data_IF_204500253213
#
_entry.id   IF_204500253213
#
_cell.length_a   1.000
_cell.length_b   1.000
_cell.length_c   1.000
_cell.angle_alpha   90.00
_cell.angle_beta   90.00
_cell.angle_gamma   90.00
#
_symmetry.space_group_name_H-M   'P 1'
#
loop_
_entity.id
_entity.type
_entity.pdbx_description
1 polymer ?
#
# COMPACT_ATOMS: atom_id res chain seq x y z
N UNK A 1 32.37 23.14 93.42
CA UNK A 1 32.80 23.86 92.14
C UNK A 1 31.94 23.47 91.00
N UNK A 2 30.48 24.45 91.27
CA UNK A 2 30.64 25.82 90.32
C UNK A 2 31.20 26.02 89.33
N UNK A 3 29.99 24.94 88.40
CA UNK A 3 29.93 25.27 86.78
C UNK A 3 29.65 26.51 86.32
N UNK A 4 30.63 27.52 86.05
CA UNK A 4 30.42 28.87 85.26
C UNK A 4 30.32 29.11 84.41
N UNK A 5 28.54 28.99 84.47
CA UNK A 5 27.99 29.79 83.27
C UNK A 5 28.86 30.69 82.13
N UNK A 6 29.93 30.65 81.33
CA UNK A 6 30.32 31.50 80.62
C UNK A 6 28.91 32.40 80.15
N UNK A 7 28.98 33.68 80.29
CA UNK A 7 27.86 34.81 79.96
C UNK A 7 28.39 34.81 78.30
N UNK A 8 27.43 34.49 77.80
CA UNK A 8 27.96 34.94 76.47
C UNK A 8 27.16 36.44 76.04
N UNK A 9 28.05 37.28 75.62
CA UNK A 9 28.10 38.29 74.98
C UNK A 9 27.16 38.36 74.01
N UNK A 10 25.84 38.74 74.04
CA UNK A 10 24.87 38.55 73.51
C UNK A 10 24.71 39.38 72.23
N UNK A 11 25.39 40.75 72.52
CA UNK A 11 25.48 41.97 71.88
C UNK A 11 26.66 41.42 70.89
N UNK A 12 27.70 41.25 71.35
CA UNK A 12 28.67 40.55 70.27
C UNK A 12 28.16 39.50 69.18
N UNK A 13 27.20 38.14 69.54
CA UNK A 13 26.80 37.74 69.04
C UNK A 13 25.45 38.35 67.92
N UNK A 14 24.62 39.63 68.63
CA UNK A 14 23.45 39.95 67.31
C UNK A 14 24.68 41.00 66.34
N UNK A 15 26.02 41.47 66.85
CA UNK A 15 26.79 42.26 65.94
C UNK A 15 27.24 41.18 64.78
N UNK A 16 27.37 39.96 65.54
CA UNK A 16 27.81 38.77 64.50
C UNK A 16 27.04 38.72 63.15
N UNK A 17 25.97 38.29 63.55
CA UNK A 17 24.53 38.04 63.22
C UNK A 17 24.14 39.37 61.87
N UNK A 18 24.27 40.33 62.72
CA UNK A 18 23.97 41.65 61.50
C UNK A 18 25.12 41.84 60.08
N UNK A 19 26.45 41.12 60.76
CA UNK A 19 27.31 41.26 59.74
C UNK A 19 26.97 40.15 58.38
N UNK A 20 26.60 39.29 59.39
CA UNK A 20 26.33 37.84 58.31
C UNK A 20 25.35 37.94 57.39
N UNK A 21 24.30 39.04 58.21
CA UNK A 21 22.68 39.25 57.17
C UNK A 21 23.10 40.40 56.02
N UNK A 22 24.05 40.93 56.37
CA UNK A 22 24.37 42.28 55.24
C UNK A 22 25.75 41.34 54.18
N UNK A 23 26.53 40.46 54.32
CA UNK A 23 27.24 39.45 53.48
C UNK A 23 26.04 38.38 53.03
N UNK A 24 25.26 37.84 53.15
CA UNK A 24 23.88 37.23 52.66
C UNK A 24 23.32 38.01 51.53
N UNK A 25 22.74 39.54 52.31
CA UNK A 25 22.17 40.26 50.98
C UNK A 25 23.23 40.55 49.93
N UNK A 26 24.69 40.62 50.15
CA UNK A 26 25.11 41.16 49.15
C UNK A 26 25.42 39.99 47.91
N UNK A 27 25.10 38.92 48.59
CA UNK A 27 25.39 37.44 48.10
C UNK A 27 24.15 36.87 47.09
N UNK A 28 23.08 37.63 47.56
CA UNK A 28 21.76 37.12 47.10
C UNK A 28 21.51 38.08 45.72
N UNK A 29 21.87 39.73 46.23
CA UNK A 29 22.28 40.23 45.11
C UNK A 29 23.19 40.59 43.81
N UNK A 30 24.49 39.29 44.11
CA UNK A 30 24.77 38.98 43.11
C UNK A 30 24.18 37.69 42.08
N UNK A 31 23.71 36.80 43.16
CA UNK A 31 22.99 35.72 42.76
C UNK A 31 21.68 36.08 41.65
N UNK A 32 21.27 37.45 42.13
CA UNK A 32 20.12 37.82 40.97
C UNK A 32 21.01 38.25 39.80
N UNK A 33 22.08 39.04 39.57
CA UNK A 33 22.60 39.65 38.54
C UNK A 33 23.16 38.62 38.24
N UNK A 34 23.79 37.45 38.27
CA UNK A 34 23.95 36.39 37.69
C UNK A 34 22.97 35.60 37.23
N UNK A 35 21.48 35.24 37.34
CA UNK A 35 20.46 34.59 37.12
C UNK A 35 19.98 35.55 35.95
N UNK A 36 20.11 36.85 35.87
CA UNK A 36 19.93 37.74 34.71
C UNK A 36 20.36 37.41 33.84
N UNK A 37 22.05 37.58 34.04
CA UNK A 37 23.01 37.67 32.91
C UNK A 37 22.31 35.82 32.37
N UNK A 38 22.76 35.10 32.87
CA UNK A 38 22.60 33.67 32.57
C UNK A 38 20.81 33.34 31.56
N UNK A 39 19.94 34.20 32.12
CA UNK A 39 18.91 34.02 31.00
C UNK A 39 19.01 34.95 29.82
N UNK A 40 19.70 36.11 29.66
CA UNK A 40 20.00 36.78 28.73
C UNK A 40 20.88 35.90 27.62
N UNK A 41 21.98 35.31 28.11
CA UNK A 41 22.74 34.15 27.11
C UNK A 41 22.11 33.14 26.92
N UNK A 42 20.70 32.71 27.51
CA UNK A 42 19.77 31.42 26.94
C UNK A 42 19.18 32.12 25.70
N UNK A 43 18.91 32.94 25.71
CA UNK A 43 18.24 33.78 24.60
C UNK A 43 18.61 34.05 23.63
N UNK A 44 19.48 34.71 24.02
CA UNK A 44 20.79 34.69 22.80
C UNK A 44 21.28 33.46 21.99
N UNK A 45 21.71 32.52 22.72
CA UNK A 45 22.03 31.17 22.15
C UNK A 45 20.80 30.61 21.55
N UNK A 46 19.52 30.68 22.06
CA UNK A 46 18.39 30.01 21.49
C UNK A 46 17.92 31.45 19.77
N UNK A 47 18.53 32.30 20.26
CA UNK A 47 18.71 33.22 18.70
C UNK A 47 19.77 32.23 17.90
N UNK A 48 20.37 32.70 18.46
CA UNK A 48 21.24 31.46 17.11
C UNK A 48 21.37 29.72 17.02
N UNK A 49 20.63 29.50 17.79
CA UNK A 49 20.27 28.07 17.25
C UNK A 49 19.33 28.17 16.41
N UNK A 50 18.41 29.41 16.25
CA UNK A 50 17.43 29.52 15.25
C UNK A 50 18.00 29.91 14.04
N UNK A 51 18.71 30.56 13.96
CA UNK A 51 19.43 30.65 12.68
C UNK A 51 20.45 30.15 12.23
N UNK A 52 21.33 28.94 13.22
CA UNK A 52 21.90 27.84 12.62
C UNK A 52 20.80 27.00 11.85
N UNK A 53 20.10 26.33 12.70
CA UNK A 53 18.81 25.59 11.99
C UNK A 53 18.21 26.47 10.35
N UNK A 54 17.97 27.36 10.28
CA UNK A 54 17.56 28.24 9.63
C UNK A 54 18.81 27.82 8.05
N UNK A 55 19.85 27.70 8.34
CA UNK A 55 21.74 27.66 7.88
C UNK A 55 21.36 26.52 7.32
N UNK A 56 21.30 25.20 8.13
CA UNK A 56 20.95 24.30 8.34
C UNK A 56 20.32 23.41 7.33
N UNK A 57 18.91 23.92 6.87
CA UNK A 57 17.54 24.08 6.35
C UNK A 57 18.58 24.36 4.54
N UNK A 58 19.28 25.76 4.49
CA UNK A 58 19.29 25.68 3.51
C UNK A 58 20.24 24.88 2.60
N UNK A 59 21.24 24.25 3.28
CA UNK A 59 22.43 23.85 2.85
C UNK A 59 21.96 21.92 2.79
N UNK A 60 20.63 21.97 2.94
CA UNK A 60 20.43 20.28 3.08
C UNK A 60 20.07 20.29 1.52
N UNK A 61 20.20 18.88 1.10
CA UNK A 61 20.07 17.55 -0.38
C UNK A 61 18.46 18.79 -0.41
N UNK A 62 17.98 18.43 0.09
CA UNK A 62 16.56 18.38 0.13
C UNK A 62 16.17 19.65 -0.27
N UNK A 63 16.78 21.01 0.08
CA UNK A 63 16.59 22.20 -0.16
C UNK A 63 17.06 23.02 -1.48
N UNK A 64 18.03 21.92 -2.29
CA UNK A 64 18.56 22.02 -3.24
C UNK A 64 18.57 21.61 -4.45
N UNK A 65 17.93 20.30 -4.31
CA UNK A 65 17.14 19.56 -5.03
C UNK A 65 15.48 20.51 -6.11
N UNK A 66 15.87 20.69 -7.37
CA UNK A 66 14.40 21.12 -8.05
C UNK A 66 13.17 19.97 -7.39
N UNK A 67 12.20 20.89 -7.47
CA UNK A 67 10.63 20.08 -6.69
C UNK A 67 9.75 19.21 -7.84
N UNK A 68 10.72 19.04 -8.79
CA UNK A 68 10.21 17.81 -10.18
C UNK A 68 11.13 16.90 -9.84
N UNK A 69 12.55 16.85 -9.67
CA UNK A 69 13.37 15.96 -8.96
C UNK A 69 12.88 15.12 -7.60
N UNK A 70 12.52 15.68 -6.70
CA UNK A 70 11.64 15.65 -5.34
C UNK A 70 10.59 14.58 -5.78
N UNK A 71 9.91 15.23 -6.34
CA UNK A 71 8.24 14.42 -6.79
C UNK A 71 8.44 13.30 -7.70
N UNK A 72 10.04 13.02 -8.32
CA UNK A 72 10.04 11.82 -9.15
C UNK A 72 10.60 10.76 -8.01
N UNK A 73 11.36 11.11 -7.05
CA UNK A 73 11.78 10.07 -5.95
C UNK A 73 10.62 10.05 -5.03
N UNK A 74 9.49 10.99 -4.93
CA UNK A 74 8.23 10.07 -4.02
C UNK A 74 7.77 9.48 -5.09
N UNK A 75 7.38 9.52 -6.44
CA UNK A 75 6.46 8.77 -7.09
C UNK A 75 7.53 7.35 -7.07
N UNK A 76 8.81 7.22 -6.98
CA UNK A 76 9.55 5.57 -7.18
C UNK A 76 9.30 5.18 -5.69
N UNK A 77 9.38 5.85 -4.49
CA UNK A 77 9.15 5.63 -3.52
C UNK A 77 7.63 4.83 -3.28
N UNK A 78 6.39 5.25 -3.63
CA UNK A 78 5.14 5.28 -3.95
C UNK A 78 5.21 3.81 -4.41
N UNK A 79 5.58 3.71 -5.43
CA UNK A 79 5.67 2.19 -6.57
C UNK A 79 6.13 1.23 -5.90
N UNK A 80 7.61 1.68 -4.92
CA UNK A 80 8.22 0.80 -4.25
C UNK A 80 7.54 0.35 -2.63
N UNK A 81 5.99 0.67 -2.89
CA UNK A 81 5.13 -0.03 -1.81
C UNK A 81 4.67 1.44 -0.71
N UNK A 82 5.94 2.58 -0.88
CA UNK A 82 5.23 3.36 0.37
C UNK A 82 4.43 4.17 -0.04
N UNK A 83 2.87 3.96 -0.25
CA UNK A 83 1.90 4.47 -0.80
C UNK A 83 1.71 5.79 0.18
N UNK A 84 1.74 5.80 1.60
CA UNK A 84 1.43 6.49 2.56
C UNK A 84 2.95 8.20 2.08
N UNK A 85 3.96 7.92 1.02
CA UNK A 85 4.66 8.88 1.18
C UNK A 85 4.12 10.46 0.68
N UNK A 86 3.41 10.67 -0.13
CA UNK A 86 3.10 11.87 -0.30
C UNK A 86 2.60 12.78 0.96
N UNK A 87 1.74 12.21 2.10
CA UNK A 87 1.85 12.63 3.64
C UNK A 87 2.99 12.74 4.01
N UNK A 88 3.63 11.43 4.25
CA UNK A 88 4.41 12.27 5.18
C UNK A 88 5.42 12.93 5.10
N UNK A 89 6.15 12.85 3.38
CA UNK A 89 6.68 14.04 2.44
C UNK A 89 6.36 15.35 3.04
N UNK A 90 5.31 15.57 2.79
CA UNK A 90 4.57 17.06 2.99
C UNK A 90 4.27 17.61 4.11
N UNK A 91 5.17 17.11 5.42
CA UNK A 91 5.27 17.07 6.61
C UNK A 91 7.12 17.35 7.33
N UNK A 92 7.78 17.54 6.06
CA UNK A 92 9.22 17.54 6.32
C UNK A 92 9.75 18.94 6.42
N UNK A 93 9.45 19.63 4.60
CA UNK A 93 10.08 21.03 4.91
C UNK A 93 8.71 21.75 3.79
N UNK A 94 9.13 23.40 3.97
CA UNK A 94 8.28 23.71 2.42
C UNK A 94 8.50 23.28 1.05
N UNK A 95 9.55 22.74 0.83
CA UNK A 95 10.10 22.61 -0.48
C UNK A 95 9.53 20.94 -0.56
N UNK A 96 9.75 20.11 -0.02
CA UNK A 96 9.11 18.63 -0.30
C UNK A 96 7.78 18.88 -0.34
N UNK A 97 6.97 19.57 0.63
CA UNK A 97 5.73 19.92 0.77
C UNK A 97 4.82 20.24 -0.83
N UNK A 98 5.73 21.19 -1.64
CA UNK A 98 5.51 21.70 -2.39
C UNK A 98 6.07 20.44 -3.75
N UNK A 99 6.78 19.75 -3.54
CA UNK A 99 6.68 18.76 -4.62
C UNK A 99 5.78 17.49 -4.32
N UNK A 100 5.49 17.39 -2.68
CA UNK A 100 4.45 16.44 -2.86
C UNK A 100 2.92 17.27 -3.14
N UNK A 101 2.74 18.24 -3.91
CA UNK A 101 1.83 18.62 -4.32
C UNK A 101 1.93 17.98 -6.23
N UNK A 102 2.56 17.95 -6.43
CA UNK A 102 2.69 17.00 -7.82
C UNK A 102 2.09 15.98 -7.88
N UNK A 103 0.66 16.31 -9.14
CA UNK A 103 -0.47 15.06 -9.27
C UNK A 103 0.15 13.51 -9.14
N UNK A 104 0.95 13.23 -9.46
CA UNK A 104 1.45 12.17 -10.57
C UNK A 104 2.41 11.46 -9.09
N UNK A 105 2.72 12.38 -7.98
CA UNK A 105 3.14 11.63 -6.41
C UNK A 105 1.39 10.90 -6.15
N UNK A 106 0.53 11.33 -6.46
CA UNK A 106 -0.82 10.79 -5.98
C UNK A 106 -1.02 9.72 -6.94
N UNK A 107 -1.22 9.55 -8.25
CA UNK A 107 -1.40 8.74 -9.04
C UNK A 107 -1.93 7.19 -8.73
N UNK A 108 -0.54 6.54 -7.64
CA UNK A 108 -0.77 5.17 -6.78
C UNK A 108 -2.21 5.37 -5.77
N UNK A 109 -3.10 4.96 -6.08
CA UNK A 109 -4.39 4.87 -5.38
C UNK A 109 -4.36 3.65 -4.50
N UNK A 110 -3.52 3.39 -3.19
CA UNK A 110 -3.96 2.12 -2.84
C UNK A 110 -4.66 1.85 -1.82
N UNK A 111 -5.54 1.33 -1.84
CA UNK A 111 -6.78 1.02 -0.83
C UNK A 111 -7.15 -0.14 -0.12
N UNK A 112 -7.01 -0.24 1.10
CA UNK A 112 -7.52 -1.32 2.45
C UNK A 112 -8.66 -1.36 2.79
N UNK A 113 -8.87 -2.31 2.74
CA UNK A 113 -10.46 -1.72 2.96
C UNK A 113 -11.01 -2.12 4.38
N UNK A 114 -9.61 -2.24 5.06
CA UNK A 114 -9.98 -2.34 6.76
C UNK A 114 -9.62 -1.44 7.50
N UNK A 115 -9.34 -0.56 6.67
CA UNK A 115 -8.66 0.98 7.10
C UNK A 115 -9.27 2.00 7.34
N UNK A 116 -9.42 2.93 8.86
CA UNK A 116 -10.51 3.88 8.51
C UNK A 116 -10.84 4.52 8.11
N UNK A 117 -12.35 4.68 7.48
CA UNK A 117 -12.49 5.62 6.36
C UNK A 117 -12.02 5.32 5.16
N UNK A 118 -11.84 4.35 4.56
CA UNK A 118 -10.86 3.73 2.93
C UNK A 118 -12.06 4.40 2.23
N UNK A 119 -12.79 5.07 2.26
CA UNK A 119 -13.22 5.97 0.78
C UNK A 119 -13.36 7.46 1.03
N UNK A 120 -13.27 8.11 1.92
CA UNK A 120 -12.67 9.52 2.34
C UNK A 120 -10.62 9.40 1.83
N UNK A 121 -10.48 8.30 2.47
CA UNK A 121 -8.94 8.11 1.91
C UNK A 121 -9.04 8.21 0.69
N UNK A 122 -9.84 7.25 -0.23
CA UNK A 122 -9.84 6.93 -1.61
C UNK A 122 -10.20 9.07 -2.27
N UNK A 123 -10.97 9.61 -2.07
CA UNK A 123 -11.08 10.68 -2.68
C UNK A 123 -10.15 11.98 -2.49
N UNK A 124 -9.41 11.86 -1.11
CA UNK A 124 -8.69 12.70 -0.90
C UNK A 124 -7.21 12.22 -1.79
N UNK A 125 -6.89 11.54 -2.51
CA UNK A 125 -5.69 10.55 -3.34
C UNK A 125 -6.34 11.34 -4.38
N UNK A 126 -7.97 10.46 -5.16
CA UNK A 126 -8.42 10.89 -6.74
C UNK A 126 -8.13 12.40 -6.45
N UNK A 127 -8.58 13.25 -5.34
CA UNK A 127 -8.63 14.77 -5.70
C UNK A 127 -7.17 15.26 -6.41
N UNK A 128 -6.28 14.94 -4.99
CA UNK A 128 -4.97 15.19 -5.20
C UNK A 128 -4.18 14.83 -6.67
N UNK A 129 -4.76 13.88 -6.95
CA UNK A 129 -4.39 12.82 -8.23
C UNK A 129 -4.52 13.88 -9.94
N UNK A 130 -5.75 14.47 -9.72
CA UNK A 130 -6.31 15.46 -10.91
C UNK A 130 -6.90 14.91 -12.27
N UNK A 131 -5.87 15.12 -12.81
CA UNK A 131 -5.80 14.27 -14.34
C UNK A 131 -5.25 13.50 -14.54
N UNK A 132 -4.31 12.87 -13.50
CA UNK A 132 -2.85 11.85 -14.20
C UNK A 132 -4.09 10.75 -14.26
N UNK A 133 -3.00 9.47 -15.19
CA UNK A 133 -3.46 7.78 -14.98
C UNK A 133 -3.43 7.72 -13.66
N UNK A 134 -4.42 6.66 -13.55
CA UNK A 134 -4.37 6.21 -11.88
C UNK A 134 -4.13 4.57 -12.27
N UNK A 135 -3.06 3.86 -11.40
CA UNK A 135 -2.67 2.52 -10.99
C UNK A 135 -3.80 2.74 -9.56
N UNK A 136 -4.37 1.58 -9.77
CA UNK A 136 -5.40 1.65 -8.57
C UNK A 136 -5.24 0.10 -7.90
N UNK A 137 -5.12 -0.28 -6.97
CA UNK A 137 -4.80 -1.34 -5.70
C UNK A 137 -5.49 -1.37 -5.04
N UNK A 138 -6.30 -2.47 -5.03
CA UNK A 138 -7.40 -3.06 -3.70
C UNK A 138 -6.67 -4.30 -3.18
N UNK A 139 -6.94 -3.82 -1.92
CA UNK A 139 -6.64 -5.03 -0.40
C UNK A 139 -7.88 -4.97 -0.27
N UNK A 140 -8.53 -6.44 -0.55
CA UNK A 140 -9.80 -7.12 -0.23
C UNK A 140 -9.54 -8.01 0.79
N UNK A 141 -9.92 -7.73 1.76
CA UNK A 141 -10.03 -8.85 3.19
C UNK A 141 -11.39 -9.33 3.33
N UNK A 142 -11.76 -10.22 4.58
CA UNK A 142 -12.73 -10.81 5.16
C UNK A 142 -13.78 -9.90 4.77
N UNK A 143 -13.82 -8.47 5.74
CA UNK A 143 -15.00 -7.71 5.44
C UNK A 143 -15.13 -6.65 4.80
N UNK A 144 -15.88 -6.94 3.83
CA UNK A 144 -16.08 -6.59 2.43
C UNK A 144 -17.70 -5.76 2.67
N UNK A 145 -17.67 -4.89 3.91
CA UNK A 145 -19.13 -3.92 4.12
C UNK A 145 -18.83 -2.76 3.54
N UNK A 146 -17.64 -2.27 3.34
CA UNK A 146 -16.82 -0.91 2.50
C UNK A 146 -16.88 -1.09 1.07
N UNK A 147 -16.69 -1.88 0.55
CA UNK A 147 -16.27 -2.42 -0.72
C UNK A 147 -17.20 -1.97 -1.69
N UNK A 148 -18.28 -2.01 -2.04
CA UNK A 148 -18.85 -1.40 -2.71
C UNK A 148 -19.00 0.06 -2.99
N UNK A 149 -18.79 1.15 -1.80
CA UNK A 149 -18.65 2.56 -1.72
C UNK A 149 -17.65 3.06 -2.18
N UNK A 150 -16.70 2.24 -1.66
CA UNK A 150 -15.27 2.73 -2.10
C UNK A 150 -14.99 2.39 -3.59
N UNK A 151 -15.64 1.47 -3.75
CA UNK A 151 -15.32 1.32 -5.41
C UNK A 151 -16.08 1.91 -6.46
N UNK A 152 -17.42 2.37 -6.18
CA UNK A 152 -18.34 3.45 -6.72
C UNK A 152 -17.59 4.61 -6.85
N UNK A 153 -16.74 5.09 -5.59
CA UNK A 153 -15.86 6.55 -5.83
C UNK A 153 -14.60 5.77 -6.96
N UNK A 154 -14.17 5.06 -6.89
CA UNK A 154 -13.41 4.64 -8.37
C UNK A 154 -13.70 4.94 -9.37
N UNK A 155 -14.90 4.28 -9.43
CA UNK A 155 -15.66 4.15 -11.11
C UNK A 155 -16.08 5.25 -11.44
N UNK A 156 -16.34 6.18 -11.15
CA UNK A 156 -16.24 7.64 -11.62
C UNK A 156 -15.24 8.24 -11.96
N UNK A 157 -14.04 7.66 -11.79
CA UNK A 157 -12.65 8.39 -12.42
C UNK A 157 -12.37 6.92 -13.13
N UNK A 158 -12.90 5.65 -13.80
CA UNK A 158 -12.51 4.36 -14.30
C UNK A 158 -12.17 4.85 -15.44
N UNK A 159 -12.46 6.27 -16.16
CA UNK A 159 -11.66 6.66 -18.08
C UNK A 159 -10.05 6.99 -17.38
N UNK A 160 -9.93 7.19 -16.23
CA UNK A 160 -8.10 7.40 -16.06
C UNK A 160 -7.52 6.16 -15.71
N UNK A 161 -8.05 4.97 -15.67
CA UNK A 161 -7.48 4.08 -14.52
C UNK A 161 -6.29 3.27 -15.40
N UNK A 162 -4.94 3.21 -15.36
CA UNK A 162 -4.23 2.35 -16.01
C UNK A 162 -3.77 1.12 -16.25
N UNK A 163 -3.87 1.22 -14.54
CA UNK A 163 -3.51 -0.41 -13.98
C UNK A 163 -4.48 -0.60 -13.08
N UNK A 164 -4.93 -1.72 -12.68
CA UNK A 164 -5.50 -2.09 -11.32
C UNK A 164 -5.22 -3.29 -10.98
N UNK A 165 -4.91 -3.13 -10.05
CA UNK A 165 -4.17 -4.73 -8.72
C UNK A 165 -5.46 -4.95 -7.74
N UNK A 166 -5.84 -6.20 -8.10
CA UNK A 166 -6.86 -6.66 -6.81
C UNK A 166 -6.62 -7.81 -6.38
N UNK A 167 -5.94 -7.36 -4.95
CA UNK A 167 -5.52 -8.56 -4.26
C UNK A 167 -6.40 -9.12 -3.02
N UNK A 168 -7.08 -9.95 -2.83
CA UNK A 168 -7.69 -10.64 -1.49
C UNK A 168 -7.49 -12.30 -1.44
N UNK A 169 -8.07 -12.53 -0.40
CA UNK A 169 -8.20 -14.13 0.07
C UNK A 169 -9.06 -14.49 -0.82
N UNK A 170 -10.06 -14.76 -1.11
CA UNK A 170 -11.09 -14.85 -2.02
C UNK A 170 -11.83 -14.49 -3.34
N UNK A 171 -12.23 -15.25 -4.14
CA UNK A 171 -12.34 -14.72 -5.41
C UNK A 171 -13.71 -14.34 -5.73
N UNK A 172 -14.99 -14.11 -4.69
CA UNK A 172 -15.54 -13.47 -4.85
C UNK A 172 -15.82 -11.79 -4.72
N UNK A 173 -15.38 -11.54 -3.78
CA UNK A 173 -14.58 -9.95 -3.62
C UNK A 173 -14.01 -9.79 -4.68
N UNK A 174 -12.69 -10.17 -5.61
CA UNK A 174 -12.92 -9.86 -6.69
C UNK A 174 -13.55 -9.68 -7.88
N UNK A 175 -14.66 -10.92 -7.99
CA UNK A 175 -15.27 -10.94 -8.69
C UNK A 175 -16.36 -9.89 -8.77
N UNK A 176 -16.91 -9.66 -7.70
CA UNK A 176 -17.78 -8.17 -7.09
C UNK A 176 -17.13 -6.98 -7.36
N UNK A 177 -15.41 -6.38 -7.64
CA UNK A 177 -14.84 -5.03 -7.80
C UNK A 177 -15.51 -5.46 -9.46
N UNK A 178 -14.95 -6.99 -10.33
CA UNK A 178 -14.94 -6.86 -11.63
C UNK A 178 -16.35 -6.39 -12.26
N UNK A 179 -17.56 -7.59 -11.57
CA UNK A 179 -18.50 -7.02 -11.64
C UNK A 179 -19.28 -5.52 -12.32
N UNK A 180 -18.83 -4.68 -11.07
CA UNK A 180 -18.97 -3.17 -10.73
C UNK A 180 -18.55 -2.28 -12.15
N UNK A 181 -17.67 -2.45 -12.95
CA UNK A 181 -16.94 -1.96 -13.58
C UNK A 181 -17.53 -2.03 -15.16
N UNK A 182 -18.21 -1.12 -15.40
CA UNK A 182 -19.33 -1.05 -16.32
C UNK A 182 -18.93 -0.10 -17.11
N UNK A 183 -18.69 1.01 -16.70
CA UNK A 183 -17.83 2.05 -18.09
C UNK A 183 -16.99 1.67 -18.55
N UNK A 184 -17.15 2.28 -19.21
CA UNK A 184 -15.51 2.64 -20.36
C UNK A 184 -14.16 2.83 -19.70
N UNK A 185 -13.16 2.34 -20.08
CA UNK A 185 -11.98 2.15 -19.11
C UNK A 185 -10.83 2.15 -20.32
N UNK A 186 -11.31 3.17 -20.74
CA UNK A 186 -10.37 3.65 -22.24
C UNK A 186 -8.77 3.96 -22.02
N UNK A 187 -8.20 3.88 -20.74
CA UNK A 187 -6.59 3.75 -20.35
C UNK A 187 -6.33 2.84 -20.11
N UNK A 188 -7.22 1.70 -19.22
CA UNK A 188 -6.97 0.62 -18.57
C UNK A 188 -6.09 -0.26 -19.86
N UNK A 189 -4.70 -0.29 -19.28
CA UNK A 189 -3.84 -1.33 -19.86
C UNK A 189 -3.17 -2.67 -19.46
N UNK A 190 -3.31 -2.93 -17.81
CA UNK A 190 -3.11 -3.65 -16.77
C UNK A 190 -4.07 -4.03 -16.22
N UNK A 191 -4.52 -5.33 -15.40
CA UNK A 191 -4.99 -6.00 -14.58
C UNK A 191 -4.23 -7.22 -13.75
N UNK A 192 -4.36 -6.88 -12.89
CA UNK A 192 -3.31 -7.96 -11.88
C UNK A 192 -4.10 -8.20 -10.97
N UNK A 193 -4.68 -9.64 -10.67
CA UNK A 193 -5.28 -10.43 -9.63
C UNK A 193 -4.75 -11.17 -8.92
N UNK A 194 -4.51 -11.53 -7.28
CA UNK A 194 -4.08 -11.94 -6.56
C UNK A 194 -5.11 -12.42 -5.61
N UNK A 195 -4.78 -14.07 -5.43
CA UNK A 195 -6.28 -14.68 -4.37
C UNK A 195 -5.17 -15.67 -3.86
N UNK A 196 -5.10 -15.38 -2.86
CA UNK A 196 -4.35 -16.24 -1.66
C UNK A 196 -4.90 -17.68 -1.06
N UNK A 197 -6.64 -17.48 -1.17
CA UNK A 197 -7.16 -18.82 -0.86
C UNK A 197 -8.09 -19.21 -1.87
N UNK A 198 -8.34 -20.49 -2.10
CA UNK A 198 -9.22 -21.37 -3.34
C UNK A 198 -9.50 -21.91 -2.44
N UNK A 199 -10.99 -22.32 -1.75
CA UNK A 199 -11.62 -23.49 -1.48
C UNK A 199 -12.81 -24.03 -2.53
N UNK A 200 -12.07 -25.46 -3.23
CA UNK A 200 -12.58 -26.58 -3.72
C UNK A 200 -13.80 -26.87 -3.30
N UNK A 201 -14.90 -26.16 -3.29
CA UNK A 201 -16.48 -26.11 -2.63
C UNK A 201 -16.99 -27.65 -3.74
N UNK A 202 -16.68 -28.60 -2.51
CA UNK A 202 -17.26 -29.88 -3.05
C UNK A 202 -18.60 -29.56 -2.98
N UNK A 203 -19.35 -29.04 -3.97
CA UNK A 203 -20.75 -29.15 -4.06
C UNK A 203 -21.18 -29.48 -5.69
N UNK A 204 -22.12 -30.19 -6.66
CA UNK A 204 -23.15 -30.39 -6.92
C UNK A 204 -22.53 -29.81 -8.46
N UNK A 205 -22.52 -30.84 -9.15
CA UNK A 205 -22.81 -31.19 -10.75
C UNK A 205 -23.40 -30.36 -11.63
N UNK A 206 -23.82 -29.52 -11.81
CA UNK A 206 -24.81 -28.49 -12.52
C UNK A 206 -23.68 -27.08 -12.88
N UNK A 207 -22.92 -27.42 -13.71
CA UNK A 207 -22.32 -26.12 -14.88
C UNK A 207 -21.92 -24.87 -14.79
N UNK A 208 -21.55 -24.27 -13.57
CA UNK A 208 -21.00 -23.01 -13.39
C UNK A 208 -19.85 -22.96 -12.65
N UNK A 209 -19.04 -23.01 -13.69
CA UNK A 209 -17.75 -23.18 -12.91
C UNK A 209 -17.09 -22.39 -11.83
N UNK A 210 -17.10 -21.98 -10.53
CA UNK A 210 -17.45 -21.35 -9.54
C UNK A 210 -16.16 -20.74 -9.26
N UNK A 211 -15.14 -20.82 -10.37
CA UNK A 211 -13.63 -20.13 -9.52
C UNK A 211 -13.37 -19.12 -10.86
N UNK A 212 -14.15 -18.97 -11.79
CA UNK A 212 -14.01 -17.97 -13.42
C UNK A 212 -14.04 -16.58 -12.99
N UNK A 213 -13.39 -15.99 -13.61
CA UNK A 213 -13.26 -14.48 -13.29
C UNK A 213 -14.51 -13.79 -13.82
N UNK A 214 -15.64 -13.33 -13.08
CA UNK A 214 -16.73 -12.62 -13.57
C UNK A 214 -16.23 -11.12 -14.21
N UNK A 215 -16.79 -10.89 -15.02
CA UNK A 215 -16.62 -9.57 -15.37
C UNK A 215 -15.48 -9.03 -16.33
N UNK A 216 -14.46 -9.69 -16.17
CA UNK A 216 -13.12 -9.77 -17.18
C UNK A 216 -13.32 -9.56 -18.20
N UNK A 217 -14.05 -10.43 -19.18
CA UNK A 217 -14.33 -10.32 -20.55
C UNK A 217 -15.68 -9.07 -20.85
N UNK A 218 -16.36 -8.71 -19.56
CA UNK A 218 -16.97 -7.42 -20.06
C UNK A 218 -16.36 -5.96 -19.85
N UNK A 219 -15.45 -6.34 -18.56
CA UNK A 219 -14.45 -5.23 -18.59
C UNK A 219 -13.34 -4.51 -20.12
N UNK A 220 -13.13 -6.21 -20.32
CA UNK A 220 -12.22 -6.13 -21.82
C UNK A 220 -12.83 -5.29 -23.15
N UNK A 221 -14.03 -5.92 -23.29
CA UNK A 221 -14.86 -5.05 -23.96
C UNK A 221 -14.84 -3.65 -24.13
N UNK A 222 -14.67 -3.17 -22.80
CA UNK A 222 -15.13 -1.62 -22.66
C UNK A 222 -13.47 -0.83 -22.70
N UNK A 223 -12.68 -1.97 -22.34
CA UNK A 223 -11.32 -1.02 -21.99
C UNK A 223 -9.84 -1.58 -23.75
N UNK A 224 -10.61 -1.16 -24.79
CA UNK A 224 -9.81 -1.10 -26.01
C UNK A 224 -8.03 -0.99 -25.87
N UNK A 225 -7.31 -0.92 -24.77
CA UNK A 225 -5.92 -0.58 -24.41
C UNK A 225 -5.86 -1.84 -23.51
N UNK A 226 -6.18 -2.10 -23.16
CA UNK A 226 -6.37 -3.77 -22.20
C UNK A 226 -5.50 -4.56 -22.86
N UNK A 227 -4.24 -4.88 -22.62
CA UNK A 227 -3.19 -5.77 -23.08
C UNK A 227 -2.55 -6.97 -21.61
N UNK A 228 -2.23 -6.57 -20.70
CA UNK A 228 -1.32 -7.15 -19.54
C UNK A 228 -2.05 -7.83 -18.63
N UNK A 229 -2.46 -9.07 -18.49
CA UNK A 229 -3.16 -9.58 -17.49
C UNK A 229 -2.40 -10.40 -17.02
N UNK A 230 -2.20 -10.42 -15.47
CA UNK A 230 -0.96 -11.00 -14.24
C UNK A 230 -2.59 -11.72 -12.96
N UNK A 231 -2.46 -12.91 -13.36
CA UNK A 231 -3.03 -13.89 -11.96
C UNK A 231 -1.81 -14.50 -11.09
N UNK A 232 -2.26 -14.68 -9.96
CA UNK A 232 -1.63 -14.99 -9.01
C UNK A 232 -2.37 -15.97 -8.25
N UNK A 233 -2.66 -17.01 -8.42
CA UNK A 233 -4.23 -17.67 -7.46
C UNK A 233 -3.90 -19.39 -8.40
N UNK A 234 -3.87 -20.29 -7.06
CA UNK A 234 -3.85 -21.37 -7.22
C UNK A 234 -4.66 -22.40 -8.37
N UNK A 235 -5.38 -21.98 -9.02
CA UNK A 235 -6.69 -22.50 -10.23
C UNK A 235 -6.44 -21.43 -11.72
N UNK A 236 -6.57 -22.86 -11.99
CA UNK A 236 -6.36 -21.59 -13.69
C UNK A 236 -8.04 -21.37 -13.83
N UNK A 237 -7.73 -20.45 -14.50
CA UNK A 237 -9.67 -19.32 -15.10
C UNK A 237 -10.03 -20.44 -15.76
N UNK A 238 -11.14 -20.72 -16.29
CA UNK A 238 -12.04 -21.13 -17.20
C UNK A 238 -12.11 -20.77 -18.39
N UNK A 239 -12.41 -21.35 -19.32
CA UNK A 239 -12.37 -20.96 -20.77
C UNK A 239 -13.12 -19.92 -21.41
N UNK A 240 -13.41 -18.89 -20.81
CA UNK A 240 -14.70 -18.04 -21.44
C UNK A 240 -13.63 -16.66 -20.54
N UNK A 241 -13.32 -17.15 -19.10
CA UNK A 241 -13.28 -15.85 -18.24
C UNK A 241 -11.75 -14.59 -18.75
N UNK A 242 -11.41 -15.40 -20.00
CA UNK A 242 -10.20 -14.32 -20.59
C UNK A 242 -10.36 -13.93 -21.54
N UNK A 243 -10.01 -12.26 -21.79
CA UNK A 243 -10.42 -11.76 -22.71
C UNK A 243 -9.49 -11.55 -23.55
N UNK A 244 -10.14 -12.22 -25.25
CA UNK A 244 -9.07 -12.73 -26.22
C UNK A 244 -8.28 -11.46 -26.79
N UNK A 245 -8.11 -10.21 -26.38
CA UNK A 245 -7.45 -9.08 -26.88
C UNK A 245 -6.24 -8.78 -25.87
N UNK A 246 -5.82 -9.88 -25.12
CA UNK A 246 -4.27 -10.15 -24.13
C UNK A 246 -3.43 -10.20 -25.04
N UNK A 247 -2.21 -9.77 -24.93
CA UNK A 247 -1.17 -9.91 -25.74
C UNK A 247 0.04 -10.64 -24.85
N UNK A 248 -0.13 -10.07 -23.27
CA UNK A 248 0.54 -10.50 -22.02
C UNK A 248 -0.28 -11.30 -20.96
N UNK A 249 0.41 -12.59 -21.13
CA UNK A 249 -0.51 -13.31 -19.98
C UNK A 249 0.39 -13.68 -18.80
N UNK A 250 0.42 -13.81 -17.87
CA UNK A 250 1.24 -14.27 -16.64
C UNK A 250 0.70 -15.21 -15.85
N UNK A 251 0.71 -16.45 -15.18
CA UNK A 251 -0.04 -17.17 -14.36
C UNK A 251 0.85 -17.82 -13.36
N UNK A 252 0.39 -17.26 -12.19
CA UNK A 252 1.58 -17.68 -11.66
C UNK A 252 0.73 -18.50 -10.29
N UNK A 253 1.03 -19.55 -10.32
CA UNK A 253 0.29 -20.38 -9.30
C UNK A 253 0.70 -21.07 -8.04
N UNK A 254 0.20 -20.18 -7.10
CA UNK A 254 0.56 -20.47 -6.06
C UNK A 254 0.17 -21.52 -5.26
N UNK A 255 1.64 -22.28 -4.15
CA UNK A 255 1.21 -23.44 -3.57
C UNK A 255 0.77 -22.74 -2.05
N UNK A 256 -0.63 -22.93 -1.71
CA UNK A 256 -1.09 -22.75 -0.25
C UNK A 256 -0.97 -24.01 0.32
N UNK A 257 -1.57 -24.21 1.51
CA UNK A 257 -1.96 -25.13 2.28
C UNK A 257 -2.69 -26.26 1.88
N UNK A 258 -3.24 -26.05 1.00
CA UNK A 258 -4.50 -26.94 0.26
C UNK A 258 -4.23 -28.20 -0.37
N UNK A 259 -4.54 -29.42 -0.10
CA UNK A 259 -4.74 -30.55 -0.55
C UNK A 259 -4.43 -30.83 -1.96
N UNK A 260 -3.52 -31.44 -2.61
CA UNK A 260 -2.78 -31.47 -3.85
C UNK A 260 -3.66 -31.50 -4.91
N UNK A 261 -3.64 -30.35 -5.55
CA UNK A 261 -4.93 -29.44 -6.86
C UNK A 261 -4.27 -30.16 -8.00
N UNK A 262 -4.37 -31.18 -8.59
CA UNK A 262 -4.07 -31.20 -10.37
C UNK A 262 -4.26 -30.62 -11.05
N UNK A 263 -3.40 -29.86 -11.08
CA UNK A 263 -3.59 -28.89 -13.06
C UNK A 263 -3.51 -30.04 -14.02
N UNK A 264 -4.49 -29.94 -15.21
CA UNK A 264 -4.21 -30.63 -16.11
C UNK A 264 -3.72 -29.82 -16.72
N UNK A 265 -2.45 -29.84 -17.35
CA UNK A 265 -1.92 -28.69 -18.26
C UNK A 265 -2.90 -28.51 -19.77
N UNK A 266 -3.52 -29.76 -19.85
CA UNK A 266 -4.87 -29.26 -20.98
C UNK A 266 -6.03 -28.40 -20.64
N UNK A 267 -6.22 -28.17 -19.62
CA UNK A 267 -6.79 -26.97 -18.76
C UNK A 267 -6.14 -25.64 -19.30
N UNK A 268 -4.67 -25.68 -19.19
CA UNK A 268 -3.95 -23.94 -19.35
C UNK A 268 -3.76 -24.35 -21.17
N UNK A 269 -3.80 -25.62 -21.95
CA UNK A 269 -3.04 -25.74 -23.46
C UNK A 269 -5.00 -25.25 -23.59
N UNK A 270 -6.37 -25.55 -23.58
CA UNK A 270 -7.55 -25.11 -23.76
C UNK A 270 -7.56 -23.64 -23.39
N UNK A 271 -7.40 -23.05 -22.25
CA UNK A 271 -7.34 -21.47 -22.09
C UNK A 271 -6.19 -20.92 -23.27
N UNK A 272 -5.40 -21.26 -23.50
CA UNK A 272 -4.16 -21.14 -24.47
C UNK A 272 -4.64 -20.68 -25.99
N UNK A 273 -5.66 -21.56 -26.35
CA UNK A 273 -6.73 -22.06 -27.45
C UNK A 273 -7.25 -20.80 -27.56
N UNK A 274 -8.01 -19.83 -26.76
CA UNK A 274 -8.95 -18.59 -26.84
C UNK A 274 -8.10 -17.59 -26.65
N UNK A 275 -6.83 -17.75 -26.86
CA UNK A 275 -6.06 -16.37 -26.58
C UNK A 275 -5.60 -15.82 -28.30
N UNK A 276 -6.33 -15.82 -29.57
CA UNK A 276 -4.99 -15.66 -30.83
C UNK A 276 -4.49 -14.85 -30.58
N UNK A 277 -4.31 -13.65 -30.08
CA UNK A 277 -3.31 -12.27 -30.25
C UNK A 277 -2.11 -12.42 -28.82
N UNK A 278 -2.09 -13.58 -28.01
CA UNK A 278 -0.97 -13.90 -27.32
C UNK A 278 0.19 -14.16 -27.54
N UNK A 279 1.02 -12.87 -27.37
CA UNK A 279 2.56 -12.83 -27.30
C UNK A 279 3.32 -13.27 -26.23
N UNK A 280 3.35 -12.65 -25.21
CA UNK A 280 4.37 -13.39 -23.97
C UNK A 280 2.99 -14.18 -23.15
N UNK A 281 3.83 -15.42 -23.02
CA UNK A 281 3.09 -15.99 -21.69
C UNK A 281 4.62 -16.37 -20.86
N UNK A 282 4.01 -15.82 -19.45
CA UNK A 282 4.70 -17.07 -17.88
C UNK A 282 4.24 -17.10 -17.49
N UNK A 283 4.86 -18.52 -17.30
CA UNK A 283 3.75 -19.74 -16.29
C UNK A 283 4.70 -20.10 -15.39
N UNK A 284 4.87 -19.25 -14.45
CA UNK A 284 5.48 -19.76 -12.67
C UNK A 284 4.64 -20.58 -12.31
N UNK A 285 5.43 -22.08 -11.99
CA UNK A 285 4.66 -23.13 -10.86
C UNK A 285 5.44 -23.28 -9.99
N UNK A 286 4.68 -23.60 -9.15
CA UNK A 286 5.53 -24.18 -7.53
C UNK A 286 6.16 -25.69 -7.66
N UNK A 287 7.63 -25.19 -7.24
CA UNK A 287 8.66 -26.09 -7.30
C UNK A 287 8.64 -27.55 -6.54
N UNK A 288 6.85 -28.17 -6.30
CA UNK A 288 6.98 -29.19 -5.12
C UNK A 288 6.96 -30.56 -5.70
N UNK A 289 7.44 -31.41 -5.29
CA UNK A 289 7.98 -32.67 -5.84
C UNK A 289 6.89 -33.64 -6.63
N UNK A 290 5.80 -33.66 -5.84
CA UNK A 290 4.26 -34.15 -6.03
C UNK A 290 3.11 -33.53 -6.92
N UNK A 291 3.73 -32.67 -8.09
CA UNK A 291 2.85 -32.49 -9.43
C UNK A 291 2.74 -33.21 -10.01
N UNK A 292 2.30 -34.47 -10.42
CA UNK A 292 1.56 -35.02 -11.51
C UNK A 292 1.05 -34.25 -12.28
N UNK A 293 1.37 -33.88 -13.58
CA UNK A 293 0.59 -33.58 -14.54
C UNK A 293 0.18 -34.95 -15.27
N UNK A 294 -1.00 -35.24 -15.59
CA UNK A 294 -1.66 -35.99 -16.23
C UNK A 294 -1.72 -35.21 -17.29
N UNK A 295 -1.40 -35.97 -18.40
CA UNK A 295 -1.90 -35.72 -20.00
C UNK A 295 -3.36 -36.71 -19.93
N UNK A 296 -4.21 -35.80 -20.48
CA UNK A 296 -5.91 -36.79 -20.46
C UNK A 296 -5.83 -37.39 -22.12
N UNK A 297 -4.52 -38.04 -22.02
CA UNK A 297 -5.16 -38.87 -23.21
C UNK A 297 -5.01 -40.01 -23.96
N UNK A 298 -5.66 -40.71 -22.53
CA UNK A 298 -6.54 -41.84 -21.91
C UNK A 298 -7.12 -42.46 -22.35
N UNK A 299 -8.62 -41.53 -22.26
CA UNK A 299 -10.07 -41.54 -21.42
C UNK A 299 -10.89 -41.81 -23.01
N UNK A 300 -10.26 -41.77 -23.88
CA UNK A 300 -10.68 -41.68 -25.26
C UNK A 300 -11.26 -43.46 -26.36
N UNK A 301 -10.72 -44.61 -25.40
CA UNK A 301 -10.81 -46.05 -25.89
C UNK A 301 -12.42 -46.42 -25.35
N UNK A 302 -13.40 -45.78 -26.46
CA UNK A 302 -15.22 -46.34 -26.14
C UNK A 302 -14.72 -47.80 -26.47
N UNK A 303 -14.95 -48.78 -25.00
CA UNK A 303 -15.54 -49.90 -24.92
C UNK A 303 -16.76 -50.71 -25.73
N UNK A 304 -16.99 -50.56 -26.70
CA UNK A 304 -17.18 -51.15 -28.02
C UNK A 304 -17.54 -52.52 -27.45
N UNK A 305 -18.91 -52.91 -26.77
CA UNK A 305 -19.52 -54.65 -26.32
C UNK A 305 -19.65 -54.55 -27.65
N UNK A 306 -18.77 -55.64 -28.40
CA UNK A 306 -19.36 -56.23 -29.70
C UNK A 306 -19.98 -57.60 -28.48
N UNK A 307 -21.52 -57.58 -28.32
CA UNK A 307 -21.99 -58.53 -28.02
C UNK A 307 -22.74 -59.12 -29.45
N UNK A 308 -22.29 -60.94 -29.17
CA UNK A 308 -22.81 -60.97 -31.07
C UNK A 308 -22.48 -62.46 -31.20
N UNK A 309 -23.34 -63.46 -30.52
CA UNK A 309 -23.81 -64.68 -30.90
C UNK A 309 -22.45 -65.82 -30.23
N UNK A 310 -22.78 -67.26 -30.29
CA UNK A 310 -23.96 -67.35 -30.83
C UNK A 310 -25.32 -67.81 -30.34
#
# INVERSE_FOLDING_TARGET
MAVAFLDVDVDAVHQAILTHEREIGLIDVKIQGLMQSVRRLQFQKDLHNAEIRKCKGKITLASRLPPEILAYIFELCVLDGRTRTPLIVSHVCSSWRIAATTPTVWSHVYINLDSRYPCQRTQLWLRNSRQTLLTIEIEINADTSQLKSTVEVLLAEIWRWKTLILKSSSLDPVNQVLRLCDSPASHLRSIEISVSQEFLSAMDGLDDNPHDLMGLHALSAKAPLFQTLRIHRSLVPGRHSLPPSITDLTLQLTDHDAPTILHSMSSVLRLLGELPNLEVLALEMPSRENQSFLLDAQNGHQSLNFDGGP
#
